data_IF_965290483643
#
_entry.id   IF_965290483643
#
_cell.length_a   1.000
_cell.length_b   1.000
_cell.length_c   1.000
_cell.angle_alpha   90.00
_cell.angle_beta   90.00
_cell.angle_gamma   90.00
#
_symmetry.space_group_name_H-M   'P 1'
#
loop_
_entity.id
_entity.type
_entity.pdbx_description
1 polymer ?
#
# COMPACT_ATOMS: atom_id res chain seq x y z
N UNK A 1 -9.68 77.98 1.26
CA UNK A 1 -9.78 76.86 1.55
C UNK A 1 -8.71 76.10 0.81
N UNK A 2 -7.69 75.39 1.93
CA UNK A 2 -6.27 75.10 1.38
C UNK A 2 -6.79 73.57 1.08
N UNK A 3 -6.59 73.30 0.29
CA UNK A 3 -6.21 71.78 -0.53
C UNK A 3 -4.58 71.44 -0.60
N UNK A 4 -4.53 70.23 0.28
CA UNK A 4 -2.75 69.71 0.78
C UNK A 4 -3.31 68.63 0.05
N UNK A 5 -1.86 68.45 -1.10
CA UNK A 5 -1.49 67.37 -1.29
C UNK A 5 -1.24 66.24 -0.38
N UNK A 6 -1.71 65.32 -0.31
CA UNK A 6 -1.33 63.89 0.20
C UNK A 6 -0.11 63.55 -0.60
N UNK A 7 1.23 62.91 0.62
CA UNK A 7 2.29 62.81 -0.01
C UNK A 7 2.55 61.63 -0.29
N UNK A 8 2.66 60.84 -1.22
CA UNK A 8 2.63 59.41 -1.55
C UNK A 8 4.06 58.96 -0.56
N UNK A 9 3.99 58.11 0.57
CA UNK A 9 5.16 57.20 1.29
C UNK A 9 5.35 56.44 0.50
N UNK A 10 6.41 56.47 -0.35
CA UNK A 10 7.21 55.25 -0.67
C UNK A 10 8.65 55.07 -0.09
N UNK A 11 8.97 54.01 0.07
CA UNK A 11 9.84 53.24 1.14
C UNK A 11 10.66 52.50 0.20
N UNK A 12 11.50 52.61 -0.12
CA UNK A 12 12.85 51.82 -1.05
C UNK A 12 14.06 51.32 0.15
N UNK A 13 14.13 50.02 0.34
CA UNK A 13 15.55 49.67 1.19
C UNK A 13 16.58 50.06 0.28
N UNK A 14 17.92 50.34 1.24
CA UNK A 14 19.09 50.63 0.78
C UNK A 14 19.48 50.01 -1.10
N UNK A 15 19.16 48.52 -0.86
CA UNK A 15 19.97 47.89 -1.98
C UNK A 15 18.78 47.32 -2.94
N UNK A 16 17.87 47.85 -2.87
CA UNK A 16 16.36 48.41 -3.90
C UNK A 16 15.75 46.80 -3.85
N UNK A 17 15.97 45.75 -3.01
CA UNK A 17 15.45 44.38 -3.38
C UNK A 17 14.36 44.65 -2.61
N UNK A 18 13.86 45.39 -1.39
CA UNK A 18 12.23 45.90 -1.18
C UNK A 18 11.63 47.17 -1.68
N UNK A 19 10.15 46.90 -2.31
CA UNK A 19 10.06 48.23 -2.37
C UNK A 19 8.37 48.47 -1.42
N UNK A 20 8.05 49.33 -0.69
CA UNK A 20 6.95 49.51 0.24
C UNK A 20 6.23 50.85 -0.43
N UNK A 21 5.07 50.51 -0.36
CA UNK A 21 3.83 51.70 -0.37
C UNK A 21 3.30 52.16 0.90
N UNK A 22 3.04 52.76 1.38
CA UNK A 22 2.14 52.91 2.79
C UNK A 22 0.82 53.46 2.52
N UNK A 23 0.68 54.75 2.50
CA UNK A 23 -0.32 55.32 2.24
C UNK A 23 -0.29 56.53 1.02
N UNK A 24 -1.40 56.35 -0.15
CA UNK A 24 -1.33 57.72 -0.95
C UNK A 24 -2.40 57.05 -1.78
N UNK A 25 -2.78 58.03 -2.62
CA UNK A 25 -4.33 57.88 -3.63
C UNK A 25 -3.89 57.38 -4.69
N UNK A 26 -1.85 57.15 -5.59
CA UNK A 26 -2.05 56.21 -6.37
C UNK A 26 -0.54 55.61 -6.17
N UNK A 27 -0.66 54.54 -6.00
CA UNK A 27 0.40 53.66 -5.38
C UNK A 27 1.15 52.85 -6.52
N UNK A 28 2.99 53.00 -7.01
CA UNK A 28 3.27 52.26 -7.80
C UNK A 28 4.54 51.43 -7.72
N UNK A 29 5.16 50.69 -7.47
CA UNK A 29 6.07 49.35 -7.35
C UNK A 29 6.40 49.13 -8.60
N UNK A 30 7.72 49.30 -9.07
CA UNK A 30 8.30 49.28 -10.43
C UNK A 30 8.90 48.00 -10.24
N UNK A 31 10.02 47.99 -9.55
CA UNK A 31 10.97 46.98 -9.22
C UNK A 31 11.87 46.69 -7.80
N UNK A 32 11.67 45.38 -7.46
CA UNK A 32 12.14 45.05 -6.28
C UNK A 32 11.74 43.44 -6.36
N UNK A 33 12.64 43.08 -5.59
CA UNK A 33 11.81 41.26 -5.41
C UNK A 33 10.76 40.95 -4.30
N UNK A 34 10.81 41.88 -3.89
CA UNK A 34 9.43 42.26 -2.34
C UNK A 34 8.72 43.51 -2.74
N UNK A 35 7.41 43.28 -2.83
CA UNK A 35 6.86 44.38 -3.29
C UNK A 35 5.57 44.30 -2.60
N UNK A 36 4.86 45.37 -1.52
CA UNK A 36 3.71 45.55 -0.85
C UNK A 36 3.53 46.69 -1.22
N UNK A 37 2.40 47.10 -1.64
CA UNK A 37 1.06 48.05 -1.44
C UNK A 37 -0.23 47.72 -0.39
N UNK A 38 -0.06 48.35 0.82
CA UNK A 38 -0.88 48.88 1.66
C UNK A 38 -2.65 49.03 1.48
N UNK A 39 -2.40 50.44 1.26
CA UNK A 39 -3.51 51.39 0.89
C UNK A 39 -3.71 52.45 -0.06
N UNK A 40 -4.01 52.48 -0.94
CA UNK A 40 -4.52 53.55 -2.06
C UNK A 40 -5.99 53.46 -2.95
N UNK A 41 -6.05 53.91 -3.78
CA UNK A 41 -6.91 54.09 -4.69
C UNK A 41 -6.87 53.30 -5.92
N UNK A 42 -5.58 53.71 -6.03
CA UNK A 42 -4.90 52.80 -7.55
C UNK A 42 -3.74 52.42 -7.00
N UNK A 43 -3.44 50.86 -6.86
CA UNK A 43 -2.59 50.23 -6.66
C UNK A 43 -1.84 49.40 -8.22
N UNK A 44 -0.20 49.46 -8.48
CA UNK A 44 0.46 48.81 -9.00
C UNK A 44 1.81 48.28 -9.59
N UNK A 45 1.60 46.67 -8.96
CA UNK A 45 3.32 46.19 -9.37
C UNK A 45 3.28 45.34 -10.22
N UNK A 46 4.81 46.02 -10.98
CA UNK A 46 5.35 45.26 -12.23
C UNK A 46 6.14 44.07 -11.93
N UNK A 47 7.36 44.08 -12.01
CA UNK A 47 8.07 42.79 -11.31
C UNK A 47 8.97 43.09 -10.47
N UNK A 48 8.37 41.86 -9.62
CA UNK A 48 8.99 41.61 -8.54
C UNK A 48 8.60 39.87 -8.03
N UNK A 49 9.50 39.08 -7.92
CA UNK A 49 9.32 37.62 -6.75
C UNK A 49 8.01 37.77 -6.24
N UNK A 50 7.67 38.27 -5.73
CA UNK A 50 6.54 38.21 -4.48
C UNK A 50 6.19 39.74 -4.49
N UNK A 51 4.54 39.52 -4.96
CA UNK A 51 3.68 40.99 -4.69
C UNK A 51 2.58 40.72 -3.48
N UNK A 52 2.47 41.92 -3.12
CA UNK A 52 0.94 41.81 -2.44
C UNK A 52 0.81 43.06 -2.04
N UNK A 53 -0.73 43.39 -3.02
CA UNK A 53 -1.72 44.48 -3.18
C UNK A 53 -2.67 44.05 -1.63
N UNK A 54 -2.50 45.09 -0.52
CA UNK A 54 -3.86 45.18 0.10
C UNK A 54 -5.24 45.59 0.41
N UNK A 55 -5.27 46.68 0.15
CA UNK A 55 -6.58 47.39 0.05
C UNK A 55 -6.18 48.87 -0.66
N UNK A 56 -7.34 48.21 -1.78
CA UNK A 56 -7.44 49.35 -3.08
C UNK A 56 -8.39 49.67 -3.41
N UNK A 57 -8.64 50.37 -4.54
CA UNK A 57 -10.33 50.27 -5.67
C UNK A 57 -9.68 49.42 -6.56
N UNK A 58 -8.55 49.90 -7.75
CA UNK A 58 -8.14 49.43 -8.55
C UNK A 58 -6.55 48.72 -8.11
N UNK A 59 -6.72 47.63 -8.05
CA UNK A 59 -5.31 46.43 -8.06
C UNK A 59 -4.58 45.56 -9.35
N UNK A 60 -3.30 46.10 -9.42
CA UNK A 60 -2.32 45.79 -10.91
C UNK A 60 -1.41 44.48 -10.79
N UNK A 61 -1.43 42.99 -10.54
CA UNK A 61 0.29 42.55 -10.63
C UNK A 61 0.27 42.36 -11.40
N UNK A 62 1.27 42.11 -12.12
CA UNK A 62 1.87 41.93 -13.41
C UNK A 62 2.65 40.84 -13.57
N UNK A 63 3.82 40.72 -13.43
CA UNK A 63 5.25 39.74 -13.63
C UNK A 63 5.59 39.33 -11.90
N UNK A 64 5.43 38.81 -11.43
CA UNK A 64 6.13 38.05 -10.19
C UNK A 64 5.67 36.38 -10.03
N UNK A 65 6.26 35.61 -8.80
CA UNK A 65 5.90 33.99 -9.10
C UNK A 65 5.40 34.28 -7.94
N UNK A 66 4.99 34.91 -6.42
CA UNK A 66 3.92 35.10 -5.80
C UNK A 66 2.77 36.10 -6.13
N UNK A 67 1.71 36.32 -6.04
CA UNK A 67 0.86 37.21 -6.31
C UNK A 67 -0.10 37.19 -5.55
N UNK A 68 -0.49 37.89 -4.20
CA UNK A 68 -1.41 38.12 -3.58
C UNK A 68 -2.41 39.71 -3.42
N UNK A 69 -3.81 39.42 -4.24
CA UNK A 69 -4.57 40.87 -3.69
C UNK A 69 -5.54 40.71 -3.05
N UNK A 70 -5.84 41.39 -1.88
CA UNK A 70 -6.27 40.73 -0.55
C UNK A 70 -8.04 41.96 -1.11
N UNK A 71 -7.98 42.84 -1.11
CA UNK A 71 -9.02 43.79 -0.99
C UNK A 71 -9.24 44.63 -2.28
N UNK A 72 -9.53 45.01 -3.34
CA UNK A 72 -10.35 45.78 -4.07
C UNK A 72 -11.44 45.58 -5.02
N UNK A 73 -11.77 46.32 -5.85
CA UNK A 73 -13.10 46.11 -6.47
C UNK A 73 -12.63 45.49 -7.70
N UNK A 74 -11.60 46.23 -8.65
CA UNK A 74 -11.12 45.75 -9.61
C UNK A 74 -9.95 45.03 -9.19
N UNK A 75 -9.60 43.82 -9.67
CA UNK A 75 -8.40 42.93 -9.56
C UNK A 75 -8.00 42.25 -10.52
N UNK A 76 -6.83 42.83 -11.08
CA UNK A 76 -5.74 41.58 -11.85
C UNK A 76 -4.82 41.50 -12.13
N UNK A 77 -4.57 40.12 -12.15
CA UNK A 77 -3.25 39.08 -12.00
C UNK A 77 -2.57 38.80 -13.54
N UNK A 78 -1.52 38.77 -13.91
CA UNK A 78 -1.36 38.44 -15.22
C UNK A 78 -0.85 37.32 -15.47
N UNK A 79 0.41 37.01 -14.68
CA UNK A 79 1.45 36.49 -14.93
C UNK A 79 2.47 35.53 -13.47
N UNK A 80 1.93 34.79 -13.26
CA UNK A 80 2.48 34.15 -11.72
C UNK A 80 2.50 33.17 -11.34
N UNK A 81 2.98 32.13 -10.85
CA UNK A 81 3.54 30.56 -10.46
C UNK A 81 1.67 30.60 -9.57
N UNK A 82 2.12 31.20 -8.67
CA UNK A 82 1.00 31.05 -7.78
C UNK A 82 0.03 32.51 -7.51
N UNK A 83 -1.35 32.44 -7.75
CA UNK A 83 -1.88 33.41 -7.45
C UNK A 83 -2.84 33.51 -6.86
N UNK A 84 -3.30 34.93 -5.59
CA UNK A 84 -4.37 34.33 -5.21
C UNK A 84 -5.32 35.82 -4.88
N UNK A 85 -6.30 35.59 -5.13
CA UNK A 85 -7.43 37.13 -4.99
C UNK A 85 -8.36 37.15 -4.48
N UNK A 86 -8.44 37.37 -3.24
CA UNK A 86 -9.66 37.47 -2.23
C UNK A 86 -11.14 38.10 -2.27
N UNK A 87 -11.01 39.53 -2.43
CA UNK A 87 -11.81 40.03 -2.11
C UNK A 87 -12.04 41.37 -3.15
N UNK A 88 -13.02 41.22 -4.40
CA UNK A 88 -13.38 41.77 -5.30
C UNK A 88 -14.44 41.58 -6.56
N UNK A 89 -15.17 43.15 -7.14
CA UNK A 89 -16.47 42.86 -7.60
C UNK A 89 -15.58 42.27 -9.23
N UNK A 90 -14.70 42.78 -9.39
CA UNK A 90 -14.61 42.27 -10.95
C UNK A 90 -12.87 41.57 -11.07
N UNK A 91 -12.44 40.38 -11.15
CA UNK A 91 -11.51 39.58 -10.78
C UNK A 91 -11.21 38.93 -11.95
N UNK A 92 -9.84 39.69 -12.23
CA UNK A 92 -9.35 39.06 -13.77
C UNK A 92 -7.70 38.50 -13.46
N UNK A 93 -7.52 37.35 -13.45
CA UNK A 93 -6.24 36.05 -13.32
C UNK A 93 -5.94 35.78 -14.19
N UNK A 94 -4.87 36.17 -15.27
CA UNK A 94 -4.27 34.95 -16.50
C UNK A 94 -3.03 34.49 -16.55
N UNK A 95 -2.92 33.59 -16.50
CA UNK A 95 -1.46 32.90 -16.66
C UNK A 95 -0.87 32.21 -15.22
N UNK A 96 -1.11 31.41 -14.65
CA UNK A 96 -0.28 30.75 -13.43
C UNK A 96 -1.13 29.39 -13.25
N UNK A 97 -0.08 28.75 -12.66
CA UNK A 97 -0.11 27.31 -12.20
C UNK A 97 -1.32 26.67 -11.07
N UNK A 98 -0.96 27.74 -10.28
CA UNK A 98 -1.77 27.70 -8.90
C UNK A 98 -2.81 29.18 -9.12
N UNK A 99 -3.96 29.30 -8.85
CA UNK A 99 -5.05 29.98 -8.93
C UNK A 99 -6.14 30.02 -8.15
N UNK A 100 -6.22 30.89 -6.74
CA UNK A 100 -7.25 30.58 -5.75
C UNK A 100 -8.53 31.86 -6.09
N UNK A 101 -9.18 31.97 -6.08
CA UNK A 101 -10.38 33.48 -6.33
C UNK A 101 -11.52 33.02 -5.66
N UNK A 102 -11.83 33.93 -4.53
CA UNK A 102 -12.51 33.39 -3.31
C UNK A 102 -14.02 34.22 -3.50
N UNK A 103 -13.71 35.84 -4.03
CA UNK A 103 -15.45 36.23 -3.55
C UNK A 103 -15.19 37.33 -4.54
N UNK A 104 -16.03 37.23 -5.85
CA UNK A 104 -16.18 38.26 -6.45
C UNK A 104 -17.88 37.73 -7.04
N UNK A 105 -18.23 39.14 -7.61
CA UNK A 105 -19.61 39.09 -8.51
C UNK A 105 -19.32 38.80 -10.33
N UNK A 106 -18.03 39.33 -10.99
CA UNK A 106 -17.75 38.74 -12.27
C UNK A 106 -16.05 37.94 -11.82
N UNK A 107 -16.16 36.99 -12.32
CA UNK A 107 -14.78 36.01 -12.29
C UNK A 107 -14.46 35.48 -13.70
N UNK A 108 -12.68 36.34 -13.76
CA UNK A 108 -12.75 35.88 -15.33
C UNK A 108 -11.36 34.99 -15.28
N UNK A 109 -11.33 33.74 -14.26
CA UNK A 109 -9.72 33.39 -14.37
C UNK A 109 -9.89 32.18 -15.37
N UNK A 110 -8.40 32.15 -16.17
CA UNK A 110 -8.53 31.22 -17.10
C UNK A 110 -7.98 29.86 -16.04
N UNK A 111 -8.59 28.94 -16.28
CA UNK A 111 -8.36 27.40 -15.98
C UNK A 111 -6.85 27.22 -15.94
N UNK A 112 -5.63 27.10 -14.49
CA UNK A 112 -4.46 27.01 -14.36
C UNK A 112 -4.47 25.61 -15.35
N UNK A 113 -3.01 25.71 -16.75
CA UNK A 113 -3.31 24.45 -17.27
C UNK A 113 -2.24 23.53 -16.25
N UNK A 114 -2.40 22.05 -16.05
CA UNK A 114 -2.17 21.34 -15.20
C UNK A 114 -0.30 21.10 -15.92
N UNK A 115 0.63 21.41 -14.60
CA UNK A 115 2.03 20.87 -14.82
C UNK A 115 1.87 19.46 -15.61
N UNK A 116 2.17 19.15 -16.71
CA UNK A 116 1.96 17.40 -16.87
C UNK A 116 3.68 16.93 -16.22
N UNK A 117 3.24 16.20 -15.07
CA UNK A 117 4.26 15.65 -14.91
C UNK A 117 4.91 14.82 -16.15
N UNK A 118 6.35 14.59 -16.25
CA UNK A 118 6.79 13.94 -17.26
C UNK A 118 6.48 12.34 -16.67
N UNK A 119 6.06 11.50 -17.86
CA UNK A 119 5.42 10.23 -17.83
C UNK A 119 6.14 8.97 -17.09
N UNK A 120 6.28 8.77 -16.08
CA UNK A 120 7.31 7.99 -15.49
C UNK A 120 7.03 6.52 -16.40
N UNK A 121 8.20 6.68 -17.07
CA UNK A 121 8.29 5.34 -17.86
C UNK A 121 8.91 4.04 -16.81
N UNK A 122 7.34 3.39 -16.50
CA UNK A 122 7.69 2.78 -15.56
C UNK A 122 8.01 0.96 -15.91
N UNK A 123 7.77 0.75 -17.22
CA UNK A 123 9.36 -0.40 -18.06
C UNK A 123 10.47 -0.03 -17.52
N UNK A 124 11.08 1.26 -18.16
CA UNK A 124 12.39 1.58 -17.75
C UNK A 124 12.80 1.20 -16.38
N UNK A 125 11.87 1.73 -15.33
CA UNK A 125 11.92 1.42 -14.10
C UNK A 125 12.17 -0.06 -13.32
N UNK A 126 11.02 -0.72 -14.07
CA UNK A 126 10.79 -1.86 -13.77
C UNK A 126 12.32 -3.00 -14.16
N UNK A 127 12.87 -2.24 -15.51
CA UNK A 127 13.93 -3.14 -16.08
C UNK A 127 15.19 -2.69 -15.45
N UNK A 128 15.20 -1.71 -14.80
CA UNK A 128 16.61 -1.18 -13.63
C UNK A 128 16.66 -2.01 -13.14
N UNK A 129 15.82 -1.89 -12.26
CA UNK A 129 15.28 -2.56 -10.80
C UNK A 129 15.34 -4.22 -10.59
N UNK A 130 14.78 -4.69 -11.66
CA UNK A 130 14.51 -5.88 -11.24
C UNK A 130 15.34 -6.89 -12.55
N UNK A 131 16.73 -5.67 -13.49
CA UNK A 131 16.82 -6.53 -14.70
C UNK A 131 16.46 -7.33 -15.12
N UNK A 132 15.38 -7.38 -16.07
CA UNK A 132 14.29 -8.11 -16.72
C UNK A 132 15.34 -8.71 -17.81
N UNK A 133 16.36 -7.81 -18.65
CA UNK A 133 16.55 -7.93 -20.16
C UNK A 133 17.58 -8.73 -20.05
N UNK A 134 18.89 -8.20 -19.02
CA UNK A 134 19.88 -9.57 -18.59
C UNK A 134 19.62 -10.74 -18.13
N UNK A 135 18.44 -11.50 -17.50
CA UNK A 135 17.98 -12.34 -17.11
C UNK A 135 16.93 -12.98 -18.60
N UNK A 136 16.76 -12.19 -19.62
CA UNK A 136 16.22 -12.76 -20.87
C UNK A 136 14.68 -12.57 -20.69
N UNK A 137 14.31 -11.77 -19.49
CA UNK A 137 12.66 -11.91 -19.39
C UNK A 137 11.95 -10.91 -20.32
N UNK A 138 11.03 -11.26 -21.62
CA UNK A 138 10.20 -10.87 -22.08
C UNK A 138 9.62 -9.63 -21.56
N UNK A 139 9.43 -8.55 -22.02
CA UNK A 139 8.49 -7.00 -21.07
C UNK A 139 7.58 -7.10 -22.42
N UNK A 140 6.27 -7.17 -22.36
CA UNK A 140 5.54 -6.80 -23.56
C UNK A 140 5.21 -5.27 -23.42
N UNK A 141 4.78 -4.76 -24.31
CA UNK A 141 4.52 -3.43 -24.16
C UNK A 141 2.87 -3.43 -23.87
N UNK A 142 2.06 -4.13 -24.05
CA UNK A 142 0.61 -4.26 -23.59
C UNK A 142 0.33 -4.39 -22.56
N UNK A 143 1.95 -4.18 -21.31
CA UNK A 143 1.56 -4.53 -20.08
C UNK A 143 1.64 -3.09 -19.15
N UNK A 144 0.88 -3.06 -18.37
CA UNK A 144 0.76 -1.63 -17.30
C UNK A 144 1.68 -1.92 -15.87
N UNK A 145 2.59 -1.56 -16.91
CA UNK A 145 3.96 -1.53 -16.20
C UNK A 145 3.68 -0.93 -14.66
N UNK A 146 2.56 0.17 -14.61
CA UNK A 146 2.51 1.03 -13.58
C UNK A 146 2.02 0.07 -12.64
N UNK A 147 0.93 -0.52 -13.08
CA UNK A 147 -0.02 -1.50 -12.03
C UNK A 147 1.12 -2.48 -11.47
N UNK A 148 2.18 -3.43 -12.23
CA UNK A 148 2.89 -3.72 -12.02
C UNK A 148 3.91 -3.40 -10.77
N UNK A 149 4.45 -2.71 -11.19
CA UNK A 149 5.59 -1.81 -10.17
C UNK A 149 4.87 -2.33 -9.05
N UNK A 150 3.23 -1.55 -9.08
CA UNK A 150 3.05 -0.96 -7.82
C UNK A 150 2.69 -2.68 -7.31
N UNK A 151 2.42 -3.30 -7.24
CA UNK A 151 2.42 -4.48 -6.89
C UNK A 151 3.60 -5.13 -6.16
N UNK A 152 4.69 -4.98 -6.65
CA UNK A 152 6.17 -5.45 -6.35
C UNK A 152 5.65 -6.88 -6.32
N UNK A 153 5.78 -7.74 -7.29
CA UNK A 153 5.12 -8.92 -7.63
C UNK A 153 6.70 -9.86 -6.90
N UNK A 154 7.60 -9.54 -6.64
CA UNK A 154 9.41 -10.54 -6.50
C UNK A 154 9.56 -10.23 -5.35
N UNK A 155 10.12 -10.98 -4.18
CA UNK A 155 10.52 -11.25 -3.22
C UNK A 155 9.77 -11.05 -1.38
N UNK A 156 8.00 -10.74 -1.80
CA UNK A 156 7.34 -10.31 -0.48
C UNK A 156 6.48 -11.87 -0.94
N UNK A 157 6.05 -11.95 0.32
CA UNK A 157 4.88 -12.94 0.73
C UNK A 157 3.57 -12.46 -0.24
N UNK A 158 3.04 -13.79 -0.86
CA UNK A 158 1.60 -14.01 -1.81
C UNK A 158 0.69 -14.07 -0.79
N UNK A 159 1.00 -14.61 0.28
CA UNK A 159 -0.48 -15.41 1.02
C UNK A 159 -0.66 -14.03 1.99
N UNK A 160 -2.08 -13.68 2.17
CA UNK A 160 -2.82 -13.33 3.26
C UNK A 160 -2.91 -13.55 4.39
N UNK A 161 -2.66 -12.59 5.48
CA UNK A 161 -2.39 -12.89 7.01
C UNK A 161 -1.57 -14.50 7.18
N UNK A 162 -0.50 -14.32 6.67
CA UNK A 162 0.40 -15.54 7.04
C UNK A 162 0.78 -15.87 8.60
N UNK A 163 0.40 -15.46 9.44
CA UNK A 163 0.69 -15.22 10.89
C UNK A 163 -0.91 -14.94 11.82
N UNK A 164 -1.65 -15.67 11.45
CA UNK A 164 -3.02 -15.18 12.05
C UNK A 164 -3.03 -15.18 13.24
N UNK A 165 -2.40 -15.72 14.09
CA UNK A 165 -2.48 -16.06 15.91
C UNK A 165 -1.20 -15.18 16.31
N UNK A 166 -0.32 -14.13 15.20
CA UNK A 166 0.76 -13.13 16.05
C UNK A 166 2.04 -13.95 16.45
N UNK A 167 2.36 -15.57 16.18
CA UNK A 167 2.78 -16.13 17.01
C UNK A 167 4.51 -15.90 16.27
N UNK A 168 5.49 -15.90 16.96
CA UNK A 168 6.75 -15.76 16.85
C UNK A 168 7.82 -17.04 16.79
N UNK A 169 8.37 -17.42 15.32
CA UNK A 169 9.19 -18.24 15.23
C UNK A 169 10.40 -18.57 16.10
N UNK A 170 10.69 -17.16 16.53
CA UNK A 170 12.37 -16.77 17.73
C UNK A 170 12.34 -17.09 18.54
N UNK A 171 10.80 -17.28 19.11
CA UNK A 171 10.35 -17.93 20.93
C UNK A 171 9.98 -19.71 20.48
N UNK A 172 9.82 -20.47 21.42
CA UNK A 172 9.02 -22.01 21.36
C UNK A 172 8.04 -21.82 21.28
N UNK A 173 6.93 -22.41 21.10
CA UNK A 173 5.77 -22.37 20.59
C UNK A 173 5.08 -22.34 22.08
N UNK A 174 3.46 -21.59 22.20
CA UNK A 174 3.27 -21.30 23.42
C UNK A 174 3.26 -22.77 24.43
N UNK A 175 3.37 -22.85 25.52
CA UNK A 175 2.97 -24.46 25.91
C UNK A 175 2.05 -24.49 26.55
N UNK A 176 0.93 -25.24 26.82
CA UNK A 176 -0.62 -25.19 27.38
C UNK A 176 0.05 -25.11 29.20
N UNK A 177 -1.00 -24.21 29.50
CA UNK A 177 -1.00 -23.56 31.01
C UNK A 177 -1.61 -25.65 31.86
N UNK A 178 -0.97 -25.77 32.62
CA UNK A 178 -1.28 -26.60 33.69
C UNK A 178 -2.20 -25.86 35.05
N UNK A 179 -2.15 -24.85 34.74
CA UNK A 179 -3.39 -23.84 35.53
C UNK A 179 -5.00 -23.91 35.04
N UNK A 180 -4.77 -23.40 33.47
CA UNK A 180 -5.85 -22.68 32.99
C UNK A 180 -5.77 -23.75 31.89
N UNK A 181 -7.48 -24.51 31.34
CA UNK A 181 -7.35 -25.25 30.33
C UNK A 181 -7.69 -24.60 29.09
N UNK A 182 -7.49 -25.28 28.07
CA UNK A 182 -7.44 -24.84 26.76
C UNK A 182 -8.73 -24.26 26.23
N UNK A 183 -8.60 -23.16 25.29
CA UNK A 183 -9.80 -22.41 25.07
C UNK A 183 -10.88 -23.38 24.14
N UNK A 184 -11.94 -23.28 24.81
CA UNK A 184 -13.05 -23.58 24.12
C UNK A 184 -13.89 -23.08 22.74
N UNK A 185 -12.88 -22.32 21.93
CA UNK A 185 -13.61 -21.01 21.11
C UNK A 185 -13.18 -22.36 19.78
N UNK A 186 -13.49 -21.46 18.88
CA UNK A 186 -13.35 -22.11 16.98
C UNK A 186 -11.95 -21.13 17.09
N UNK A 187 -11.25 -22.02 16.28
CA UNK A 187 -10.11 -21.58 15.74
C UNK A 187 -9.94 -19.88 14.89
N UNK A 188 -11.02 -19.34 14.34
CA UNK A 188 -11.22 -18.54 13.95
C UNK A 188 -11.45 -16.85 14.60
N UNK A 189 -11.63 -17.34 16.46
CA UNK A 189 -11.83 -16.50 17.38
C UNK A 189 -10.69 -15.87 17.84
N UNK A 190 -9.62 -16.95 17.18
CA UNK A 190 -8.39 -16.57 18.45
C UNK A 190 -6.99 -15.52 17.58
N UNK A 191 -7.50 -15.52 16.06
CA UNK A 191 -6.56 -14.95 15.25
C UNK A 191 -7.27 -13.87 14.02
N UNK A 192 -6.36 -13.63 13.18
CA UNK A 192 -6.84 -12.83 11.85
C UNK A 192 -6.51 -14.03 10.59
N UNK A 193 -7.63 -14.30 10.33
CA UNK A 193 -7.63 -15.56 9.30
C UNK A 193 -8.56 -14.43 7.79
N UNK A 194 -7.89 -13.48 7.71
CA UNK A 194 -8.63 -12.80 6.51
C UNK A 194 -7.82 -13.67 5.30
N UNK A 195 -8.64 -13.74 4.32
CA UNK A 195 -8.48 -14.36 2.86
C UNK A 195 -7.84 -16.20 3.24
N UNK A 196 -8.02 -16.88 4.29
CA UNK A 196 -8.16 -18.09 4.42
C UNK A 196 -9.79 -18.29 4.28
N UNK A 197 -9.73 -19.90 3.95
CA UNK A 197 -10.78 -20.77 3.82
C UNK A 197 -10.52 -22.22 4.91
N UNK A 198 -11.01 -22.04 6.17
CA UNK A 198 -10.64 -22.49 7.30
C UNK A 198 -11.71 -23.76 7.01
N UNK A 199 -11.87 -25.27 7.35
CA UNK A 199 -12.18 -25.89 7.28
C UNK A 199 -12.00 -26.87 8.39
N UNK A 200 -13.10 -27.31 9.01
CA UNK A 200 -12.80 -28.70 10.12
C UNK A 200 -13.27 -30.47 9.47
N UNK A 201 -12.57 -30.98 9.81
CA UNK A 201 -12.92 -32.53 9.68
C UNK A 201 -12.87 -33.65 10.05
N UNK A 202 -13.67 -34.14 11.17
CA UNK A 202 -14.03 -34.42 11.73
C UNK A 202 -13.12 -36.11 11.40
N UNK A 203 -12.18 -36.60 12.29
CA UNK A 203 -11.46 -37.75 12.78
C UNK A 203 -12.69 -39.44 13.20
N UNK A 204 -12.97 -39.99 12.89
CA UNK A 204 -13.79 -40.75 13.49
C UNK A 204 -12.88 -41.84 14.17
N UNK A 205 -14.39 -42.09 15.96
CA UNK A 205 -13.27 -42.41 16.44
C UNK A 205 -13.43 -43.99 16.49
N UNK A 206 -12.57 -44.72 16.36
CA UNK A 206 -12.02 -46.07 16.32
C UNK A 206 -13.00 -46.78 17.63
N UNK A 207 -14.33 -46.98 17.12
CA UNK A 207 -14.97 -48.22 18.63
C UNK A 207 -14.72 -49.70 18.29
N UNK A 208 -13.83 -50.45 17.62
CA UNK A 208 -13.77 -51.78 17.37
C UNK A 208 -13.73 -52.37 18.52
N UNK A 209 -12.50 -51.82 19.68
CA UNK A 209 -11.86 -52.87 20.52
C UNK A 209 -12.39 -52.65 21.74
N UNK A 210 -14.30 -51.89 21.29
CA UNK A 210 -14.87 -51.46 22.66
C UNK A 210 -16.04 -52.39 22.69
N UNK A 211 -16.27 -53.08 24.02
CA UNK A 211 -16.63 -54.43 24.28
C UNK A 211 -18.50 -53.65 24.48
N UNK A 212 -19.32 -54.85 23.73
CA UNK A 212 -21.23 -53.98 24.02
C UNK A 212 -21.41 -53.94 25.60
N UNK A 213 -21.82 -53.45 25.63
CA UNK A 213 -22.00 -52.59 27.03
C UNK A 213 -21.23 -51.68 27.88
N UNK A 214 -20.17 -51.50 27.80
CA UNK A 214 -19.29 -50.35 28.57
C UNK A 214 -19.37 -49.28 28.22
N UNK A 215 -19.62 -48.24 29.00
CA UNK A 215 -19.84 -47.13 29.19
C UNK A 215 -18.29 -46.46 29.23
N UNK A 216 -17.90 -45.69 27.57
CA UNK A 216 -16.88 -44.99 28.01
C UNK A 216 -16.94 -43.67 28.50
N UNK A 217 -16.07 -43.10 29.14
CA UNK A 217 -16.78 -42.17 29.92
C UNK A 217 -15.58 -40.91 28.75
N UNK A 218 -14.88 -41.61 28.20
CA UNK A 218 -13.67 -40.13 27.75
C UNK A 218 -13.01 -41.24 26.20
N UNK A 219 -13.38 -40.42 25.12
CA UNK A 219 -12.27 -40.78 23.92
C UNK A 219 -12.00 -39.49 23.60
N UNK A 220 -10.59 -39.70 22.95
CA UNK A 220 -10.29 -38.38 22.18
C UNK A 220 -10.89 -38.31 20.91
N UNK A 221 -11.02 -36.98 21.06
CA UNK A 221 -12.25 -36.54 19.44
C UNK A 221 -10.97 -35.58 18.75
N UNK A 222 -10.35 -36.23 17.46
CA UNK A 222 -9.47 -35.57 16.63
C UNK A 222 -10.47 -35.12 15.46
N UNK A 223 -9.78 -33.92 15.18
CA UNK A 223 -9.81 -33.44 13.54
C UNK A 223 -8.80 -32.81 12.60
N UNK A 224 -9.08 -32.42 11.66
CA UNK A 224 -8.26 -31.90 11.12
C UNK A 224 -8.70 -30.30 10.69
N UNK A 225 -7.76 -29.35 11.27
CA UNK A 225 -8.38 -28.26 10.97
C UNK A 225 -7.48 -28.17 9.45
N UNK A 226 -8.15 -27.99 8.58
CA UNK A 226 -7.60 -27.31 7.09
C UNK A 226 -7.68 -26.08 6.67
N UNK A 227 -6.46 -25.28 6.36
CA UNK A 227 -6.58 -23.70 5.68
C UNK A 227 -5.85 -23.84 4.80
N UNK A 228 -6.54 -23.18 3.74
CA UNK A 228 -6.20 -23.20 1.95
C UNK A 228 -6.53 -21.80 1.78
N UNK A 229 -5.60 -21.51 0.98
CA UNK A 229 -5.59 -20.29 0.27
C UNK A 229 -5.46 -20.28 -1.32
N UNK A 230 -5.90 -19.59 -2.52
CA UNK A 230 -5.55 -19.66 -3.67
C UNK A 230 -5.05 -18.12 -4.06
N UNK A 231 -3.73 -18.27 -4.95
CA UNK A 231 -2.59 -16.91 -5.01
C UNK A 231 -3.10 -17.07 -6.48
N UNK A 232 -3.80 -16.13 -7.33
CA UNK A 232 -4.02 -15.55 -8.70
C UNK A 232 -2.66 -14.42 -8.89
N UNK A 233 -1.73 -15.74 -9.68
CA UNK A 233 -0.56 -15.20 -9.82
C UNK A 233 -0.62 -13.74 -10.74
N UNK A 234 -1.58 -13.34 -11.63
CA UNK A 234 -2.05 -12.82 -12.72
C UNK A 234 -2.18 -11.02 -11.80
N UNK A 235 -3.13 -11.35 -10.66
CA UNK A 235 -3.94 -10.53 -10.11
C UNK A 235 -2.66 -9.95 -8.56
N UNK A 236 -1.35 -10.73 -8.66
CA UNK A 236 -0.18 -10.51 -7.83
C UNK A 236 1.08 -9.14 -8.89
N UNK A 237 0.70 -9.38 -10.10
CA UNK A 237 1.41 -8.63 -10.90
C UNK A 237 2.93 -9.67 -11.62
N UNK A 238 2.13 -10.49 -11.71
CA UNK A 238 3.03 -11.88 -12.93
C UNK A 238 2.13 -11.78 -13.89
N UNK A 239 3.28 -11.90 -15.09
CA UNK A 239 2.36 -12.12 -16.41
C UNK A 239 2.61 -12.98 -16.97
N UNK A 240 2.25 -13.46 -17.92
CA UNK A 240 2.06 -14.77 -18.46
C UNK A 240 3.32 -15.24 -19.32
N UNK A 241 3.89 -14.17 -20.27
CA UNK A 241 5.98 -14.73 -20.93
C UNK A 241 6.60 -15.18 -19.40
N UNK A 242 6.30 -14.14 -18.32
CA UNK A 242 7.12 -14.43 -17.46
C UNK A 242 7.05 -15.91 -16.82
N UNK A 243 5.45 -16.49 -16.52
CA UNK A 243 5.12 -17.48 -15.88
C UNK A 243 5.44 -18.75 -16.98
N UNK A 244 5.73 -18.55 -18.12
CA UNK A 244 5.42 -19.48 -19.04
C UNK A 244 7.45 -19.73 -19.59
N UNK A 245 7.66 -18.92 -19.75
CA UNK A 245 9.10 -18.90 -20.36
C UNK A 245 9.97 -18.70 -19.62
N UNK A 246 10.40 -17.79 -19.06
CA UNK A 246 11.12 -17.54 -17.92
C UNK A 246 10.89 -18.59 -16.51
N UNK A 247 9.90 -18.92 -15.97
CA UNK A 247 9.36 -19.62 -15.09
C UNK A 247 10.22 -19.34 -13.42
N UNK A 248 9.93 -18.49 -12.99
CA UNK A 248 10.89 -17.70 -11.84
C UNK A 248 10.39 -19.19 -11.18
N UNK A 249 11.12 -18.60 -9.97
CA UNK A 249 11.70 -19.82 -8.36
C UNK A 249 10.18 -19.39 -7.75
N UNK A 250 9.52 -20.49 -7.23
CA UNK A 250 8.12 -19.96 -6.50
C UNK A 250 8.81 -20.91 -4.98
N UNK A 251 9.01 -20.27 -4.17
CA UNK A 251 9.47 -20.56 -2.85
C UNK A 251 8.47 -20.48 -1.99
N UNK A 252 8.08 -21.73 -1.32
CA UNK A 252 7.07 -22.12 0.03
C UNK A 252 7.87 -22.60 0.97
N UNK A 253 7.32 -21.41 1.89
CA UNK A 253 7.87 -21.96 3.44
C UNK A 253 6.63 -22.38 4.44
N UNK A 254 6.55 -22.95 5.17
CA UNK A 254 5.49 -23.10 6.48
C UNK A 254 6.30 -23.79 7.72
N UNK A 255 5.58 -23.22 8.77
CA UNK A 255 6.01 -23.44 10.33
C UNK A 255 5.46 -23.87 11.09
N UNK A 256 5.51 -25.16 11.85
CA UNK A 256 4.47 -26.09 12.51
C UNK A 256 5.19 -26.26 13.94
N UNK A 257 4.12 -26.85 14.74
CA UNK A 257 4.75 -27.27 16.00
C UNK A 257 4.56 -28.51 16.18
N UNK A 258 5.64 -29.69 16.87
CA UNK A 258 5.50 -30.84 16.88
C UNK A 258 4.75 -31.47 18.31
N UNK A 259 3.40 -31.36 17.89
CA UNK A 259 2.40 -31.18 19.54
C UNK A 259 2.24 -32.73 19.77
N UNK A 260 2.55 -33.29 19.34
CA UNK A 260 2.83 -34.92 19.92
C UNK A 260 1.39 -35.51 19.99
N UNK A 261 0.10 -35.14 19.90
CA UNK A 261 -0.79 -35.39 19.51
C UNK A 261 -0.91 -36.67 19.02
N UNK A 262 -0.46 -36.88 17.86
CA UNK A 262 -0.76 -38.48 17.00
C UNK A 262 0.62 -38.12 16.49
N UNK A 263 1.45 -39.42 15.99
CA UNK A 263 2.02 -39.57 14.87
C UNK A 263 2.27 -38.37 13.68
N UNK A 264 1.06 -38.12 13.43
CA UNK A 264 0.98 -37.12 11.88
C UNK A 264 -0.15 -35.94 12.81
N UNK A 265 0.37 -35.17 12.90
CA UNK A 265 0.33 -33.59 12.86
C UNK A 265 0.12 -32.36 11.95
N UNK A 266 0.41 -32.96 11.11
CA UNK A 266 0.78 -31.65 9.86
C UNK A 266 1.04 -32.51 8.69
N UNK A 267 -0.07 -31.74 7.75
CA UNK A 267 0.32 -32.43 6.48
C UNK A 267 0.22 -30.63 5.39
N UNK A 268 1.17 -30.50 4.46
CA UNK A 268 1.06 -29.66 3.10
C UNK A 268 0.97 -30.01 2.24
N UNK A 269 0.29 -29.33 1.66
CA UNK A 269 0.04 -29.70 -0.17
C UNK A 269 -0.06 -28.53 -0.72
N UNK A 270 0.80 -28.47 -1.58
CA UNK A 270 1.14 -27.19 -2.38
C UNK A 270 0.54 -27.70 -3.90
N UNK A 271 -0.23 -26.60 -5.00
CA UNK A 271 -0.19 -27.30 -6.05
C UNK A 271 -0.55 -25.81 -6.94
N UNK A 272 0.90 -26.19 -8.20
CA UNK A 272 0.27 -25.42 -9.12
C UNK A 272 -0.39 -25.40 -10.21
N UNK A 273 -1.34 -24.03 -10.48
CA UNK A 273 -2.68 -24.61 -11.36
C UNK A 273 -2.62 -24.05 -12.73
N UNK A 274 -3.38 -24.26 -13.75
CA UNK A 274 -3.39 -23.53 -15.32
C UNK A 274 -4.72 -22.73 -14.29
N UNK A 275 -4.60 -21.89 -15.85
CA UNK A 275 -6.19 -20.64 -15.51
C UNK A 275 -7.73 -21.32 -15.07
N UNK A 276 -7.47 -22.81 -15.00
CA UNK A 276 -9.29 -23.15 -15.12
C UNK A 276 -9.19 -23.67 -13.58
N UNK A 277 -8.22 -22.94 -12.58
CA UNK A 277 -7.67 -23.69 -11.22
C UNK A 277 -8.01 -25.32 -10.59
N UNK A 278 -8.02 -26.08 -11.97
CA UNK A 278 -8.49 -27.48 -11.94
C UNK A 278 -6.74 -27.84 -11.89
N UNK A 279 -6.83 -28.13 -13.76
CA UNK A 279 -5.46 -29.00 -14.11
C UNK A 279 -4.35 -28.49 -13.08
N UNK A 280 -3.89 -29.49 -12.52
CA UNK A 280 -2.26 -29.55 -11.59
C UNK A 280 -1.58 -29.44 -12.45
N UNK A 281 -0.79 -28.80 -12.59
CA UNK A 281 0.86 -28.55 -13.86
C UNK A 281 1.75 -29.24 -12.73
N UNK A 282 2.12 -29.14 -11.33
CA UNK A 282 2.95 -29.23 -10.35
C UNK A 282 2.30 -29.60 -8.79
N UNK A 283 2.77 -30.46 -8.04
CA UNK A 283 2.27 -30.37 -7.16
C UNK A 283 3.66 -30.80 -5.86
N UNK A 284 3.57 -30.60 -4.53
CA UNK A 284 4.58 -31.09 -3.82
C UNK A 284 3.71 -31.51 -2.51
N UNK A 285 3.39 -32.47 -1.66
CA UNK A 285 2.85 -33.00 -0.55
C UNK A 285 3.91 -33.33 0.29
N UNK A 286 3.98 -32.98 1.97
CA UNK A 286 4.56 -33.34 2.80
C UNK A 286 3.86 -33.95 4.09
N UNK A 287 3.77 -35.05 4.61
CA UNK A 287 3.33 -35.44 5.49
C UNK A 287 3.95 -35.81 6.60
N UNK A 288 4.98 -35.58 7.48
CA UNK A 288 5.96 -36.18 8.47
C UNK A 288 4.96 -36.50 9.21
N UNK A 289 6.11 -37.67 9.77
CA UNK A 289 5.62 -38.51 10.88
C UNK A 289 6.35 -38.13 12.17
N UNK A 290 5.78 -37.77 13.11
CA UNK A 290 6.54 -37.51 14.71
C UNK A 290 6.87 -38.68 15.55
N UNK A 291 8.04 -38.37 15.90
CA UNK A 291 8.42 -39.08 16.94
C UNK A 291 7.64 -38.69 18.21
N UNK A 292 7.05 -39.81 18.86
CA UNK A 292 6.20 -39.77 20.22
C UNK A 292 7.11 -39.56 21.21
N UNK A 293 7.93 -39.31 21.35
CA UNK A 293 8.93 -38.65 22.15
C UNK A 293 9.68 -37.56 22.00
N UNK A 294 10.27 -37.06 23.01
CA UNK A 294 11.22 -35.79 22.89
C UNK A 294 10.46 -34.82 23.19
N UNK A 295 10.80 -33.16 23.22
CA UNK A 295 10.51 -31.97 23.76
C UNK A 295 9.36 -31.46 22.43
N UNK A 296 8.04 -30.89 23.06
CA UNK A 296 7.30 -30.24 22.22
C UNK A 296 8.05 -28.38 21.37
N UNK A 297 9.21 -28.38 22.37
CA UNK A 297 9.66 -26.72 22.03
C UNK A 297 10.13 -26.21 21.27
N UNK A 298 10.58 -26.78 20.09
CA UNK A 298 10.65 -26.20 18.67
C UNK A 298 9.95 -26.46 17.57
N UNK A 299 9.85 -25.41 16.78
CA UNK A 299 9.26 -25.00 15.39
C UNK A 299 9.92 -25.76 14.19
N UNK A 300 9.03 -26.77 13.78
CA UNK A 300 9.92 -27.40 12.61
C UNK A 300 9.40 -26.68 11.26
N UNK A 301 10.58 -25.87 10.17
CA UNK A 301 10.87 -25.36 9.09
C UNK A 301 10.28 -26.29 8.25
N UNK A 302 8.98 -26.37 7.36
CA UNK A 302 9.35 -27.46 6.21
C UNK A 302 9.18 -25.91 5.06
N UNK A 303 10.22 -26.44 3.92
CA UNK A 303 10.58 -25.51 2.48
C UNK A 303 10.38 -26.11 1.29
N UNK A 304 9.81 -25.57 0.23
CA UNK A 304 10.14 -25.89 -0.91
C UNK A 304 10.14 -24.88 -2.01
N UNK A 305 10.74 -25.62 -3.16
CA UNK A 305 11.24 -24.74 -4.63
C UNK A 305 10.90 -25.08 -5.39
N UNK A 306 9.63 -24.76 -6.02
CA UNK A 306 9.72 -25.33 -7.36
C UNK A 306 10.18 -24.39 -8.53
N UNK A 307 11.00 -25.22 -9.48
CA UNK A 307 11.80 -25.27 -10.62
C UNK A 307 11.34 -25.45 -11.48
N UNK A 308 11.29 -24.77 -12.74
CA UNK A 308 10.82 -25.59 -13.85
C UNK A 308 10.20 -26.17 -14.26
N UNK A 309 8.47 -25.40 -13.55
CA UNK A 309 7.38 -25.89 -13.34
C UNK A 309 6.77 -26.58 -14.53
N UNK A 310 7.04 -25.87 -15.88
CA UNK A 310 6.35 -26.13 -17.43
C UNK A 310 5.17 -25.03 -17.39
N UNK A 311 5.42 -24.51 -18.12
CA UNK A 311 4.21 -23.42 -18.65
C UNK A 311 2.82 -23.73 -18.21
N UNK A 312 1.99 -22.32 -18.30
CA UNK A 312 0.74 -22.92 -18.20
C UNK A 312 0.40 -22.29 -16.26
N UNK A 313 0.87 -21.73 -15.93
CA UNK A 313 0.81 -21.62 -14.18
C UNK A 313 0.04 -20.47 -13.79
N UNK A 314 -0.96 -20.33 -13.31
CA UNK A 314 -1.67 -19.06 -13.32
C UNK A 314 -1.95 -18.98 -11.78
N UNK A 315 -2.32 -19.96 -11.22
CA UNK A 315 -2.59 -19.79 -9.61
C UNK A 315 -1.49 -21.03 -8.66
N UNK A 316 -1.79 -20.88 -7.49
CA UNK A 316 -1.05 -21.44 -6.66
C UNK A 316 -2.25 -21.87 -5.60
N UNK A 317 -2.00 -23.17 -5.10
CA UNK A 317 -3.15 -23.40 -3.99
C UNK A 317 -2.39 -23.87 -2.99
N UNK A 318 -2.28 -23.11 -1.86
CA UNK A 318 -1.60 -23.69 -0.97
C UNK A 318 -2.81 -23.93 -0.01
N UNK A 319 -2.39 -25.17 0.87
CA UNK A 319 -3.26 -25.90 1.93
C UNK A 319 -2.54 -26.33 2.84
N UNK A 320 -2.37 -26.21 4.15
CA UNK A 320 -1.98 -27.25 5.44
C UNK A 320 -3.30 -28.05 6.47
N UNK A 321 -2.86 -28.62 6.75
CA UNK A 321 -3.74 -29.39 8.02
C UNK A 321 -3.11 -29.25 9.05
N UNK A 322 -3.53 -28.99 10.39
CA UNK A 322 -3.28 -29.18 11.28
C UNK A 322 -4.10 -29.89 12.49
N UNK A 323 -3.78 -31.36 13.04
CA UNK A 323 -4.56 -31.95 13.92
C UNK A 323 -4.70 -31.23 15.41
N UNK A 324 -6.03 -31.24 15.70
CA UNK A 324 -6.27 -31.38 16.89
C UNK A 324 -7.12 -31.89 17.51
N UNK A 325 -7.10 -31.92 18.99
CA UNK A 325 -8.14 -32.46 19.65
C UNK A 325 -8.79 -32.29 20.79
N UNK A 326 -10.08 -32.62 21.45
CA UNK A 326 -10.76 -31.47 21.22
C UNK A 326 -11.07 -32.54 22.72
N UNK A 327 -10.57 -32.39 23.73
CA UNK A 327 -10.58 -33.11 24.88
C UNK A 327 -10.50 -32.34 26.35
N UNK A 328 -11.55 -31.94 27.56
CA UNK A 328 -11.08 -31.08 28.11
C UNK A 328 -11.07 -30.06 27.81
N UNK A 329 -11.05 -29.30 26.75
CA UNK A 329 -10.99 -27.95 25.98
C UNK A 329 -10.13 -28.21 24.64
N UNK A 330 -9.53 -27.21 23.60
CA UNK A 330 -9.10 -28.00 22.29
C UNK A 330 -7.50 -27.28 22.57
N UNK A 331 -6.88 -28.73 22.55
CA UNK A 331 -5.55 -28.50 21.92
C UNK A 331 -5.48 -28.45 20.54
N UNK A 332 -4.11 -28.07 20.08
CA UNK A 332 -4.57 -27.56 18.57
C UNK A 332 -2.68 -27.92 18.43
N UNK A 333 -2.56 -28.55 16.84
CA UNK A 333 -1.15 -28.23 16.37
C UNK A 333 -0.99 -27.11 15.72
N UNK A 334 -0.07 -26.12 16.27
CA UNK A 334 0.11 -24.18 15.90
C UNK A 334 0.83 -24.67 14.24
N UNK A 335 0.44 -23.88 13.02
CA UNK A 335 1.07 -23.58 12.56
C UNK A 335 0.98 -22.07 11.82
N UNK A 336 2.54 -21.32 11.95
CA UNK A 336 2.54 -20.04 11.47
C UNK A 336 3.46 -19.70 10.50
N UNK A 337 3.48 -18.20 9.87
CA UNK A 337 4.58 -17.76 9.33
C UNK A 337 4.41 -18.79 7.98
N UNK A 338 3.39 -19.16 7.83
CA UNK A 338 3.56 -19.43 5.87
C UNK A 338 3.27 -18.57 5.29
N UNK A 339 4.44 -18.80 4.12
CA UNK A 339 4.95 -17.94 2.89
C UNK A 339 4.87 -18.71 1.81
N UNK A 340 4.59 -18.02 0.40
CA UNK A 340 4.38 -17.91 -0.52
C UNK A 340 5.36 -16.98 -1.55
N UNK A 341 6.64 -16.96 -1.79
CA UNK A 341 7.13 -15.83 -2.86
C UNK A 341 7.92 -15.73 -4.12
N UNK A 342 7.74 -15.54 -4.97
CA UNK A 342 8.72 -15.36 -6.24
C UNK A 342 9.77 -14.60 -6.58
N UNK A 343 10.57 -15.53 -6.94
CA UNK A 343 12.01 -14.93 -6.90
C UNK A 343 12.33 -15.03 -8.68
N UNK A 344 12.96 -14.19 -9.22
CA UNK A 344 13.84 -13.64 -10.36
C UNK A 344 15.12 -14.68 -10.09
N UNK A 345 16.06 -15.91 -11.12
CA UNK A 345 16.95 -16.64 -11.34
C UNK A 345 17.72 -15.36 -11.03
N UNK A 346 18.67 -15.58 -10.77
CA UNK A 346 20.44 -14.66 -10.43
C UNK A 346 21.04 -14.96 -11.94
#
# INVERSE_FOLDING_TARGET
MSGGQQKNAKLIDKDGEEERCKEGEEQTCQKGEEQTCEKGEEQRCKEGEEQTCQKGEEQTCQKGEEQRCKKGEEQTCQKGEEQTCEKGEEQRCKEGEEQTCQKGEEQRCKEPKPKATPAIDWKAKCEREWKLSDKGISTPDSLDWQCIYGKKPFGRNLLKSPNPEGLSTSVPPPQPSELEPPPMQPLEEIGDFSGWQVTTEHIPVDTSGIPPGVVVCYLPNYSWSIKEQCVDLKAEGLWEELLDSYQPDIFILDWYEDSKLDKHVFELHIKLLAEDQKTVIKEFSHAPENKMSGDTKNWICVSHIFKNYGPGVRYIHFLHKSKDLFVVGFHRTRITNSTVFVQLRD
#
